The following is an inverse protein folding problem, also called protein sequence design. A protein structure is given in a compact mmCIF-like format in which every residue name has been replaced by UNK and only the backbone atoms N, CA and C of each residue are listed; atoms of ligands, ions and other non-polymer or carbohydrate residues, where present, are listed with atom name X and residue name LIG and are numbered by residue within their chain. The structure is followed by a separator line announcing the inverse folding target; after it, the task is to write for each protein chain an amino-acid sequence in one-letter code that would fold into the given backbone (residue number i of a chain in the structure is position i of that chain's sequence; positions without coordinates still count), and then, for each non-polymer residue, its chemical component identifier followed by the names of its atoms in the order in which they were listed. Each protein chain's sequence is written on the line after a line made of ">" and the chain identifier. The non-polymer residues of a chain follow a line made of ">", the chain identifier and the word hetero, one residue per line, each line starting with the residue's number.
data_IF_117452175253
#
_entry.id   IF_117452175253
#
_cell.length_a   1.000
_cell.length_b   1.000
_cell.length_c   1.000
_cell.angle_alpha   90.00
_cell.angle_beta   90.00
_cell.angle_gamma   90.00
#
_symmetry.space_group_name_H-M   'P 1'
#
loop_
_entity.id
_entity.type
_entity.pdbx_description
1 polymer ?
#
# COMPACT_ATOMS: atom_id res chain seq x y z
N UNK A 1 16.95 2.17 19.83
CA UNK A 1 15.83 2.85 19.82
C UNK A 1 15.54 3.07 18.29
N UNK A 2 14.63 2.07 17.86
CA UNK A 2 15.06 2.39 16.30
C UNK A 2 14.22 3.04 15.76
N UNK A 3 14.58 3.79 14.95
CA UNK A 3 13.62 5.15 14.21
C UNK A 3 12.56 4.70 13.35
N UNK A 4 11.68 4.48 13.87
CA UNK A 4 10.27 4.59 13.26
C UNK A 4 9.66 4.98 12.44
N UNK A 5 10.52 6.29 11.75
CA UNK A 5 9.60 7.47 11.20
C UNK A 5 9.65 7.39 9.59
N UNK A 6 9.91 5.95 9.12
CA UNK A 6 9.65 5.90 7.70
C UNK A 6 8.69 4.84 6.77
N UNK A 7 7.45 4.45 8.12
CA UNK A 7 6.91 3.36 7.89
C UNK A 7 5.62 4.36 7.12
N UNK A 8 5.45 5.49 6.65
CA UNK A 8 4.29 5.67 5.73
C UNK A 8 5.12 6.40 4.42
N UNK A 9 4.43 5.71 3.39
CA UNK A 9 4.87 5.57 2.00
C UNK A 9 3.96 6.32 1.02
N UNK A 10 4.50 6.72 0.00
CA UNK A 10 3.16 7.59 -0.65
C UNK A 10 2.98 7.04 -1.79
N UNK A 11 1.93 6.91 -3.15
CA UNK A 11 1.51 5.46 -3.26
C UNK A 11 2.40 5.27 -4.72
N UNK A 12 3.14 6.11 -4.84
CA UNK A 12 4.25 6.09 -6.17
C UNK A 12 5.39 5.32 -5.66
N UNK A 13 5.90 5.06 -4.30
CA UNK A 13 6.48 4.25 -3.62
C UNK A 13 6.01 2.58 -3.26
N UNK A 14 5.00 2.62 -3.15
CA UNK A 14 3.98 1.81 -2.66
C UNK A 14 3.53 0.79 -4.29
N UNK A 15 3.05 1.70 -5.69
CA UNK A 15 3.36 1.11 -6.77
C UNK A 15 5.17 0.51 -7.47
N UNK A 16 6.16 0.82 -6.56
CA UNK A 16 7.42 0.59 -7.09
C UNK A 16 7.62 -0.84 -6.17
N UNK A 17 6.97 -0.88 -4.76
CA UNK A 17 7.24 -2.09 -3.97
C UNK A 17 6.11 -3.05 -4.52
N UNK A 18 5.48 -3.03 -5.20
CA UNK A 18 4.45 -3.94 -5.76
C UNK A 18 4.89 -4.11 -7.10
N UNK A 19 6.07 -4.46 -7.19
CA UNK A 19 6.20 -4.70 -9.07
C UNK A 19 6.51 -3.26 -9.82
N UNK A 20 6.24 -2.44 -9.67
CA UNK A 20 6.56 -1.23 -10.57
C UNK A 20 4.77 -1.15 -11.51
N UNK A 21 3.92 -1.19 -10.33
CA UNK A 21 2.72 -1.20 -11.19
C UNK A 21 2.27 0.43 -11.29
N UNK A 22 1.45 0.54 -12.08
CA UNK A 22 0.86 1.92 -11.87
C UNK A 22 0.11 2.56 -10.94
N UNK A 23 -0.06 3.51 -10.52
CA UNK A 23 -1.01 4.18 -9.77
C UNK A 23 -2.44 4.27 -9.93
N UNK A 24 -2.79 3.87 -11.27
CA UNK A 24 -4.37 3.41 -11.65
C UNK A 24 -4.35 2.17 -11.25
N UNK A 25 -3.78 1.13 -11.31
CA UNK A 25 -4.13 0.11 -10.87
C UNK A 25 -3.90 -0.46 -9.31
N UNK A 26 -3.01 1.05 -8.42
CA UNK A 26 -3.17 0.85 -7.21
C UNK A 26 -4.70 1.05 -6.86
N UNK A 27 -5.27 2.54 -7.74
CA UNK A 27 -6.27 2.83 -7.19
C UNK A 27 -7.39 1.81 -7.47
N UNK A 28 -7.46 1.49 -8.37
CA UNK A 28 -8.05 -0.29 -9.07
C UNK A 28 -8.11 -1.17 -7.69
N UNK A 29 -7.04 -1.34 -6.79
CA UNK A 29 -6.80 -2.41 -6.03
C UNK A 29 -7.25 -2.15 -4.71
N UNK A 30 -7.95 -0.78 -4.63
CA UNK A 30 -8.03 -0.10 -3.26
C UNK A 30 -9.56 -0.29 -3.32
N UNK A 31 -10.36 -0.39 -4.22
CA UNK A 31 -11.43 -0.32 -4.54
C UNK A 31 -11.72 -1.84 -5.21
N UNK A 32 -11.40 -2.68 -5.67
CA UNK A 32 -11.79 -3.94 -6.01
C UNK A 32 -11.23 -5.32 -5.94
N UNK A 33 -9.95 -4.75 -4.99
CA UNK A 33 -9.19 -5.83 -4.45
C UNK A 33 -9.60 -6.64 -3.14
N UNK A 34 -9.72 -7.90 -3.05
CA UNK A 34 -10.14 -8.90 -1.86
C UNK A 34 -9.22 -8.37 -0.81
N UNK A 35 -8.01 -8.14 -0.96
CA UNK A 35 -7.08 -7.59 0.46
C UNK A 35 -7.36 -6.38 0.75
N UNK A 36 -7.99 -5.57 0.07
CA UNK A 36 -8.54 -3.64 0.12
C UNK A 36 -7.88 -3.22 1.51
N UNK A 37 -8.35 -3.83 2.50
CA UNK A 37 -8.53 -3.80 3.92
C UNK A 37 -7.05 -2.94 4.42
N UNK A 38 -6.61 -4.58 3.84
CA UNK A 38 -5.16 -4.58 4.17
C UNK A 38 -4.17 -3.07 3.58
N UNK A 39 -4.23 -2.83 2.32
CA UNK A 39 -3.81 -1.87 1.66
C UNK A 39 -4.86 -0.63 2.12
N UNK A 40 -5.50 -0.50 2.88
CA UNK A 40 -6.32 1.29 3.08
C UNK A 40 -4.82 2.13 3.46
N UNK A 41 -5.43 2.90 2.71
CA UNK A 41 -5.19 4.55 2.45
C UNK A 41 -5.08 5.05 3.55
N UNK A 42 -4.01 5.76 4.38
CA UNK A 42 -4.19 6.91 5.42
C UNK A 42 -4.48 8.38 4.58
N UNK A 43 -5.55 8.49 5.01
CA UNK A 43 -5.69 10.08 3.86
C UNK A 43 -5.48 11.21 4.54
N UNK A 44 -4.28 11.58 4.54
CA UNK A 44 -3.92 12.97 5.44
C UNK A 44 -4.89 14.06 4.67
N UNK A 45 -4.65 14.10 3.83
CA UNK A 45 -6.02 15.55 2.65
C UNK A 45 -6.61 14.61 1.71
N UNK A 46 -7.34 15.76 1.12
CA UNK A 46 -8.69 15.44 -0.29
C UNK A 46 -7.59 14.69 -1.37
N UNK A 47 -5.93 14.96 -1.30
CA UNK A 47 -4.90 15.02 -2.32
C UNK A 47 -4.06 14.21 -1.81
N UNK A 48 -3.82 14.46 -0.52
CA UNK A 48 -2.99 13.49 0.09
C UNK A 48 -2.73 12.30 0.66
N UNK A 49 -2.74 11.37 0.00
CA UNK A 49 -2.68 9.93 0.66
C UNK A 49 -1.28 9.00 1.42
N UNK A 50 -0.95 8.64 2.02
CA UNK A 50 0.24 7.68 2.54
C UNK A 50 -0.57 6.20 3.19
N UNK A 51 0.36 5.15 2.82
CA UNK A 51 0.04 3.79 2.82
C UNK A 51 1.30 3.27 4.16
N UNK A 52 0.61 2.36 5.23
CA UNK A 52 1.83 1.96 6.12
C UNK A 52 2.83 0.58 5.50
N UNK A 53 3.76 0.83 5.18
CA UNK A 53 4.83 0.04 5.04
C UNK A 53 4.55 -1.26 5.18
N UNK A 54 4.36 -2.00 6.88
CA UNK A 54 3.89 -2.90 7.40
C UNK A 54 3.02 -3.48 6.26
N UNK A 55 1.27 -2.51 6.28
CA UNK A 55 0.26 -2.72 5.84
C UNK A 55 0.68 -3.35 4.13
N UNK A 56 1.52 -2.70 3.34
CA UNK A 56 1.92 -3.41 1.80
C UNK A 56 2.43 -4.39 1.81
N UNK A 57 3.83 -4.64 3.00
CA UNK A 57 4.33 -6.00 3.05
C UNK A 57 3.30 -6.91 3.42
N UNK A 58 2.14 -6.74 4.58
CA UNK A 58 1.18 -7.67 4.60
C UNK A 58 0.34 -8.13 3.84
N UNK A 59 0.16 -7.30 2.44
CA UNK A 59 -0.76 -7.32 1.27
C UNK A 59 -0.10 -8.50 0.44
N UNK A 60 1.27 -8.16 0.25
CA UNK A 60 2.25 -8.84 -0.69
C UNK A 60 2.16 -10.40 0.11
N UNK A 61 2.69 -10.30 1.20
CA UNK A 61 2.18 -12.01 1.56
C UNK A 61 1.45 -12.68 1.46
N UNK A 62 -0.06 -11.86 2.31
CA UNK A 62 -1.41 -12.81 1.42
C UNK A 62 -1.42 -12.51 0.25
N UNK A 63 -1.15 -11.67 -0.45
CA UNK A 63 -1.48 -11.87 -2.42
C UNK A 63 -0.44 -13.58 -2.43
N UNK A 64 0.44 -13.30 -1.81
CA UNK A 64 1.29 -14.36 -2.47
C UNK A 64 0.92 -15.99 -1.83
N UNK A 65 0.63 -15.94 -0.57
CA UNK A 65 0.20 -17.40 0.76
C UNK A 65 -1.23 -17.28 0.23
N UNK A 66 -1.85 -16.64 -0.74
CA UNK A 66 -2.68 -18.05 -1.61
C UNK A 66 -2.77 -18.52 -2.65
N UNK A 67 -1.33 -18.39 -3.01
CA UNK A 67 -1.14 -19.61 -4.29
C UNK A 67 -0.26 -20.47 -3.64
#
# INVERSE_FOLDING_TARGET
>A
MSEQSDDLLTPAEVCKMLGGITQKTLCDWNINHRHKKILAPIRFTSKVVRYERQNVQAFIQKCRSEY
#
